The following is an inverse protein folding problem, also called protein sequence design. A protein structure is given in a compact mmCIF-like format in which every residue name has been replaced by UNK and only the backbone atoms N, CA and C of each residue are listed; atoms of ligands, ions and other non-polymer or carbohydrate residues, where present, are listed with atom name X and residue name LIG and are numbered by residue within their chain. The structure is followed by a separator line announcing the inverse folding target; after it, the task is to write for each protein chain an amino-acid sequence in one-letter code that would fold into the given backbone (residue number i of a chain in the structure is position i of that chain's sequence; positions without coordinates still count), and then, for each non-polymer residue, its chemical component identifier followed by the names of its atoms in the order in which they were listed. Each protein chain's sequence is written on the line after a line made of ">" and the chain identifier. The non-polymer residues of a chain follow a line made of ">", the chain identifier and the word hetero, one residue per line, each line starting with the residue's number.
data_IF_542391838478
#
_entry.id   IF_542391838478
#
_cell.length_a   1.000
_cell.length_b   1.000
_cell.length_c   1.000
_cell.angle_alpha   90.00
_cell.angle_beta   90.00
_cell.angle_gamma   90.00
#
_symmetry.space_group_name_H-M   'P 1'
#
loop_
_entity.id
_entity.type
_entity.pdbx_description
1 polymer ?
#
# COMPACT_ATOMS: atom_id res chain seq x y z
N UNK A 1 -51.23 32.09 1.08
CA UNK A 1 -51.25 30.95 1.53
C UNK A 1 -50.62 29.73 0.40
N UNK A 2 -51.31 29.78 -0.63
CA UNK A 2 -50.67 28.96 -1.90
C UNK A 2 -49.61 29.73 -2.35
N UNK A 3 -49.21 31.13 -2.57
CA UNK A 3 -48.10 31.31 -3.58
C UNK A 3 -46.71 31.23 -2.98
N UNK A 4 -46.21 31.43 -1.43
CA UNK A 4 -45.45 30.88 -0.95
C UNK A 4 -45.08 29.21 -0.99
N UNK A 5 -46.19 28.37 -1.29
CA UNK A 5 -45.68 27.04 -1.44
C UNK A 5 -45.29 26.41 -2.77
N UNK A 6 -45.75 27.18 -3.80
CA UNK A 6 -45.07 26.90 -4.74
C UNK A 6 -43.31 27.49 -4.98
N UNK A 7 -43.12 28.28 -4.34
CA UNK A 7 -41.72 28.97 -4.57
C UNK A 7 -41.10 28.18 -3.94
N UNK A 8 -41.27 27.51 -3.12
CA UNK A 8 -40.43 26.43 -1.61
C UNK A 8 -40.55 24.79 -2.77
N UNK A 9 -41.82 24.63 -3.27
CA UNK A 9 -41.37 23.87 -4.41
C UNK A 9 -40.47 23.71 -5.85
N UNK A 10 -40.46 24.82 -5.88
CA UNK A 10 -39.97 25.33 -7.24
C UNK A 10 -38.15 24.42 -6.79
N UNK A 11 -37.92 25.44 -5.69
CA UNK A 11 -36.34 25.61 -4.98
C UNK A 11 -35.64 24.43 -5.07
N UNK A 12 -36.61 23.63 -4.81
CA UNK A 12 -36.16 22.10 -3.65
C UNK A 12 -36.41 21.28 -4.98
N UNK A 13 -37.24 21.56 -6.43
CA UNK A 13 -37.13 20.82 -7.76
C UNK A 13 -35.75 21.01 -8.08
N UNK A 14 -35.50 22.35 -8.07
CA UNK A 14 -34.18 22.55 -8.34
C UNK A 14 -32.97 22.53 -8.24
N UNK A 15 -32.88 22.23 -6.75
CA UNK A 15 -31.87 21.99 -6.14
C UNK A 15 -31.84 20.23 -6.10
N UNK A 16 -32.51 19.68 -6.71
CA UNK A 16 -32.64 18.13 -6.53
C UNK A 16 -31.77 17.97 -8.40
N UNK A 17 -32.17 19.25 -8.78
CA UNK A 17 -31.84 18.88 -10.46
C UNK A 17 -30.64 19.32 -10.49
N UNK A 18 -29.87 19.83 -9.85
CA UNK A 18 -28.64 20.59 -9.99
C UNK A 18 -27.69 19.09 -9.38
N UNK A 19 -28.21 18.60 -8.16
CA UNK A 19 -27.31 17.57 -7.70
C UNK A 19 -27.16 16.30 -8.22
N UNK A 20 -28.18 16.11 -9.15
CA UNK A 20 -28.50 14.94 -10.44
C UNK A 20 -27.79 15.44 -11.43
N UNK A 21 -27.05 16.36 -11.58
CA UNK A 21 -26.35 16.87 -13.08
C UNK A 21 -24.77 16.71 -12.38
N UNK A 22 -24.54 16.98 -11.48
CA UNK A 22 -23.22 17.52 -10.57
C UNK A 22 -22.81 15.51 -10.95
N UNK A 23 -23.76 14.95 -10.43
CA UNK A 23 -23.62 13.38 -10.23
C UNK A 23 -23.08 12.38 -11.18
N UNK A 24 -24.55 13.18 -12.26
CA UNK A 24 -23.86 12.52 -14.03
C UNK A 24 -22.27 12.83 -14.42
N UNK A 25 -22.23 13.77 -14.33
CA UNK A 25 -21.07 14.74 -14.69
C UNK A 25 -19.87 14.45 -14.31
N UNK A 26 -19.40 13.73 -12.73
CA UNK A 26 -18.96 13.00 -11.74
C UNK A 26 -18.32 11.57 -12.41
N UNK A 27 -19.73 10.64 -12.68
CA UNK A 27 -19.98 9.36 -13.31
C UNK A 27 -19.69 9.28 -14.38
N UNK A 28 -19.31 10.44 -15.68
CA UNK A 28 -19.12 10.69 -17.00
C UNK A 28 -17.80 10.84 -16.61
N UNK A 29 -17.17 11.93 -16.46
CA UNK A 29 -15.76 11.76 -15.67
C UNK A 29 -14.92 10.27 -15.44
N UNK A 30 -15.09 9.94 -14.04
CA UNK A 30 -14.58 8.54 -13.97
C UNK A 30 -15.34 7.16 -14.94
N UNK A 31 -16.20 7.69 -15.99
CA UNK A 31 -16.29 6.51 -16.84
C UNK A 31 -15.00 6.92 -18.17
N UNK A 32 -15.45 8.53 -18.58
CA UNK A 32 -14.64 8.90 -19.98
C UNK A 32 -12.61 8.72 -18.86
N UNK A 33 -12.47 8.62 -17.96
CA UNK A 33 -10.96 8.24 -17.21
C UNK A 33 -10.68 6.81 -17.16
N UNK A 34 -11.92 6.33 -17.10
CA UNK A 34 -11.72 4.43 -17.61
C UNK A 34 -11.92 4.35 -18.74
N UNK A 35 -12.19 4.65 -19.87
CA UNK A 35 -12.58 4.48 -21.15
C UNK A 35 -11.04 4.89 -21.67
N UNK A 36 -10.43 6.33 -21.42
CA UNK A 36 -8.80 6.72 -21.95
C UNK A 36 -8.04 5.29 -21.28
N UNK A 37 -8.38 5.09 -20.60
CA UNK A 37 -7.18 3.79 -19.90
C UNK A 37 -7.71 2.87 -20.41
N UNK A 38 -8.63 2.21 -20.78
CA UNK A 38 -9.80 0.92 -21.54
C UNK A 38 -8.47 0.66 -23.08
N UNK A 39 -8.52 2.20 -23.39
CA UNK A 39 -8.60 1.94 -25.21
C UNK A 39 -6.83 1.31 -25.73
N UNK A 40 -7.30 -0.11 -26.19
CA UNK A 40 -5.39 -0.71 -25.93
C UNK A 40 -5.41 -0.21 -27.73
N UNK A 41 -5.01 1.12 -27.71
CA UNK A 41 -4.27 1.73 -29.04
C UNK A 41 -3.24 2.82 -28.54
N UNK A 42 -3.00 3.22 -27.33
CA UNK A 42 -1.68 4.26 -27.33
C UNK A 42 -0.49 3.63 -27.91
N UNK A 43 -0.19 4.49 -28.55
CA UNK A 43 1.46 3.83 -29.43
C UNK A 43 2.04 3.06 -28.42
N UNK A 44 3.03 2.05 -28.49
CA UNK A 44 4.11 1.61 -26.92
C UNK A 44 4.93 2.55 -27.20
N UNK A 45 5.48 3.32 -25.93
CA UNK A 45 6.51 4.51 -25.87
C UNK A 45 7.66 4.19 -26.25
N UNK A 46 8.48 4.81 -27.09
CA UNK A 46 9.86 4.49 -27.19
C UNK A 46 10.49 5.09 -25.99
N UNK A 47 11.28 3.71 -25.60
CA UNK A 47 12.66 3.90 -24.81
C UNK A 47 13.30 5.16 -24.81
N UNK A 48 13.67 6.29 -23.52
CA UNK A 48 14.54 7.21 -23.48
C UNK A 48 15.54 6.75 -22.29
N UNK A 49 16.84 6.53 -23.09
CA UNK A 49 17.71 5.80 -21.91
C UNK A 49 18.36 7.30 -21.13
N UNK A 50 17.67 8.58 -21.14
CA UNK A 50 18.27 9.57 -20.15
C UNK A 50 17.16 9.68 -19.26
N UNK A 51 16.29 8.64 -19.30
CA UNK A 51 14.72 8.64 -18.74
C UNK A 51 14.67 7.82 -17.50
N UNK A 52 14.28 8.03 -16.10
CA UNK A 52 14.21 6.96 -15.47
C UNK A 52 12.57 7.67 -14.94
N UNK A 53 11.32 6.69 -16.17
CA UNK A 53 10.62 6.59 -15.66
C UNK A 53 9.69 5.78 -14.97
N UNK A 54 9.06 5.99 -13.63
CA UNK A 54 8.42 5.61 -12.40
C UNK A 54 6.80 5.38 -12.82
N UNK A 55 6.20 4.11 -12.46
CA UNK A 55 4.46 3.78 -12.32
C UNK A 55 4.71 4.22 -10.77
N UNK A 56 3.73 5.09 -10.29
CA UNK A 56 3.06 5.36 -9.40
C UNK A 56 1.35 5.97 -9.19
N UNK A 57 1.15 5.57 -8.06
CA UNK A 57 0.04 5.98 -7.25
C UNK A 57 0.16 7.61 -7.31
N UNK A 58 -1.42 7.99 -7.61
CA UNK A 58 -1.14 9.70 -7.59
C UNK A 58 -1.70 10.44 -6.42
N UNK A 59 -2.13 9.44 -5.65
CA UNK A 59 -2.68 9.58 -4.33
C UNK A 59 -2.77 8.43 -3.07
N UNK A 60 -1.11 8.22 -3.32
CA UNK A 60 -1.11 6.84 -1.89
C UNK A 60 -0.04 7.16 -1.09
N UNK A 61 0.05 8.03 -0.32
CA UNK A 61 0.49 8.95 0.57
C UNK A 61 0.18 7.51 1.65
N UNK A 62 1.65 7.08 2.47
CA UNK A 62 3.02 7.80 2.32
C UNK A 62 4.14 7.35 0.76
N UNK A 63 3.12 6.51 0.11
CA UNK A 63 4.16 5.66 -0.97
C UNK A 63 4.51 6.91 -1.88
N UNK A 64 3.02 7.52 -2.67
CA UNK A 64 3.63 8.17 -3.78
C UNK A 64 2.17 9.32 -3.77
N UNK A 65 2.56 10.31 -4.58
CA UNK A 65 1.50 10.88 -4.89
C UNK A 65 1.71 12.09 -6.00
N UNK A 66 1.13 12.85 -6.79
CA UNK A 66 1.39 13.46 -7.85
C UNK A 66 2.21 15.00 -7.42
N UNK A 67 2.55 14.98 -6.33
CA UNK A 67 3.18 16.20 -5.79
C UNK A 67 4.59 15.63 -5.01
N UNK A 68 4.86 14.17 -5.44
CA UNK A 68 6.32 13.34 -5.15
C UNK A 68 6.37 13.90 -3.31
N UNK A 69 5.48 13.85 -2.50
CA UNK A 69 5.92 14.15 -1.20
C UNK A 69 5.72 12.29 -0.47
N UNK A 70 5.68 11.36 -1.50
CA UNK A 70 5.94 10.30 -0.77
C UNK A 70 7.05 9.63 -0.83
N UNK A 71 7.65 8.81 0.20
CA UNK A 71 9.08 8.07 0.27
C UNK A 71 9.51 7.52 -0.67
N UNK A 72 8.48 6.65 -1.88
CA UNK A 72 8.41 6.35 -3.20
C UNK A 72 9.19 7.17 -3.67
N UNK A 73 8.67 7.54 -4.00
CA UNK A 73 8.95 9.69 -4.57
C UNK A 73 10.61 9.82 -4.72
N UNK A 74 10.94 9.73 -3.25
CA UNK A 74 12.16 10.60 -2.84
C UNK A 74 13.16 9.32 -3.00
N UNK A 75 13.21 8.01 -2.73
CA UNK A 75 13.82 6.97 -2.96
C UNK A 75 14.29 7.09 -4.85
N UNK A 76 13.08 6.84 -5.26
CA UNK A 76 12.97 6.71 -6.84
C UNK A 76 13.81 8.14 -7.73
N UNK A 77 13.24 9.36 -6.75
CA UNK A 77 14.17 10.76 -7.21
C UNK A 77 15.77 10.20 -7.04
N UNK A 78 16.35 9.75 -5.79
CA UNK A 78 17.82 9.23 -5.61
C UNK A 78 18.21 8.56 -5.95
N UNK A 79 17.90 7.06 -7.05
CA UNK A 79 17.76 6.06 -7.75
C UNK A 79 17.96 7.06 -8.80
N UNK A 80 17.27 8.32 -9.62
CA UNK A 80 17.45 8.57 -10.61
C UNK A 80 18.64 9.46 -10.96
N UNK A 81 18.91 10.09 -9.73
CA UNK A 81 19.76 10.97 -9.63
C UNK A 81 21.39 10.50 -9.41
N UNK A 82 21.35 9.00 -9.16
CA UNK A 82 22.75 8.64 -8.71
C UNK A 82 22.86 7.37 -10.45
N UNK A 83 22.24 7.66 -11.04
CA UNK A 83 21.88 6.88 -12.35
C UNK A 83 22.28 8.26 -13.51
N UNK A 84 21.97 9.39 -12.97
CA UNK A 84 22.56 10.30 -13.97
C UNK A 84 21.33 10.40 -14.96
N UNK A 85 20.26 10.01 -14.94
CA UNK A 85 18.98 10.03 -15.33
C UNK A 85 17.92 11.06 -14.62
N UNK A 86 16.83 11.48 -15.94
CA UNK A 86 15.99 12.21 -15.39
C UNK A 86 14.69 11.82 -15.47
N UNK A 87 13.88 11.81 -13.83
CA UNK A 87 12.94 11.12 -13.37
C UNK A 87 11.40 11.91 -13.95
N UNK A 88 10.75 10.91 -14.11
CA UNK A 88 9.60 10.81 -15.30
C UNK A 88 8.29 10.15 -14.32
N UNK A 89 7.55 10.41 -14.36
CA UNK A 89 6.18 10.13 -13.60
C UNK A 89 4.97 9.64 -14.77
N UNK A 90 4.49 7.92 -14.40
CA UNK A 90 3.43 7.90 -14.76
C UNK A 90 2.75 7.76 -13.70
N UNK A 91 1.61 8.28 -13.55
CA UNK A 91 0.56 8.20 -12.31
C UNK A 91 -0.85 7.34 -13.12
N UNK A 92 -1.03 6.14 -11.89
CA UNK A 92 -1.81 5.79 -12.42
C UNK A 92 -2.75 4.61 -10.86
N UNK A 93 -4.01 4.63 -10.03
CA UNK A 93 -4.48 4.02 -9.31
C UNK A 93 -3.52 3.10 -9.07
N UNK A 94 -3.02 2.60 -7.51
CA UNK A 94 -2.45 1.18 -7.24
C UNK A 94 -3.99 0.03 -7.11
N UNK A 95 -4.61 -0.33 -8.06
CA UNK A 95 -5.47 -1.20 -7.64
C UNK A 95 -5.50 -2.33 -9.10
N UNK A 96 -6.08 -3.33 -8.50
CA UNK A 96 -6.12 -4.52 -9.26
C UNK A 96 -5.71 -4.54 -10.82
N UNK A 97 -5.07 -4.81 -11.21
CA UNK A 97 -4.10 -4.44 -13.14
C UNK A 97 -3.31 -3.88 -12.95
N UNK A 98 -2.40 -2.74 -11.81
CA UNK A 98 -1.85 -2.38 -11.81
C UNK A 98 -0.38 -2.11 -12.82
N UNK A 99 0.47 -3.08 -12.28
CA UNK A 99 1.21 -3.64 -13.00
C UNK A 99 0.79 -4.28 -14.79
N UNK A 100 0.24 -4.59 -14.69
CA UNK A 100 -0.62 -5.18 -16.41
C UNK A 100 -0.80 -3.79 -17.16
N UNK A 101 -1.48 -2.94 -16.22
CA UNK A 101 -1.54 -1.30 -17.60
C UNK A 101 -0.68 -0.43 -17.42
N UNK A 102 0.32 -0.61 -16.64
CA UNK A 102 1.54 0.38 -16.44
C UNK A 102 2.96 -0.16 -16.99
N UNK A 103 3.53 -1.15 -16.52
CA UNK A 103 4.89 -1.38 -16.56
C UNK A 103 4.63 -2.59 -17.99
N UNK A 104 3.90 -3.43 -17.68
CA UNK A 104 4.03 -4.56 -18.93
C UNK A 104 3.62 -3.85 -19.82
N UNK A 105 2.59 -2.76 -19.83
CA UNK A 105 1.71 -1.53 -21.18
C UNK A 105 2.84 -1.17 -21.67
N UNK A 106 4.52 -1.03 -21.32
CA UNK A 106 5.63 -0.07 -21.25
C UNK A 106 5.08 1.45 -21.13
N UNK A 107 4.57 1.64 -20.40
CA UNK A 107 4.00 3.24 -19.54
C UNK A 107 4.88 3.41 -19.19
N UNK A 108 5.88 2.98 -18.36
CA UNK A 108 6.97 3.17 -17.22
C UNK A 108 7.90 1.98 -17.57
N UNK A 109 9.13 2.51 -16.78
CA UNK A 109 10.43 1.35 -16.66
C UNK A 109 10.50 1.01 -15.24
N UNK A 110 9.83 1.00 -14.18
CA UNK A 110 10.20 0.85 -12.73
C UNK A 110 8.46 0.78 -11.88
N UNK A 111 8.54 -0.18 -11.14
CA UNK A 111 7.59 0.20 -9.73
C UNK A 111 8.06 0.25 -8.64
N UNK A 112 7.95 1.07 -7.91
CA UNK A 112 9.08 1.41 -6.14
C UNK A 112 8.02 0.09 -5.83
N UNK A 113 8.46 0.19 -4.22
CA UNK A 113 7.48 -0.21 -3.60
C UNK A 113 7.23 -2.20 -3.43
N UNK A 114 7.41 -2.57 -4.39
CA UNK A 114 6.78 -4.07 -4.55
C UNK A 114 7.60 -5.31 -3.74
N UNK A 115 6.79 -6.33 -3.31
CA UNK A 115 6.91 -7.45 -3.09
C UNK A 115 8.27 -8.14 -3.50
N UNK A 116 9.38 -8.14 -2.96
CA UNK A 116 10.57 -8.89 -3.35
C UNK A 116 10.11 -10.65 -3.68
N UNK A 117 10.33 -11.11 -5.16
CA UNK A 117 9.73 -12.35 -5.92
C UNK A 117 8.24 -12.15 -6.44
N UNK A 118 8.24 -10.79 -6.21
CA UNK A 118 6.73 -10.88 -7.42
C UNK A 118 6.71 -11.88 -8.75
N UNK A 119 5.79 -11.90 -8.62
CA UNK A 119 5.56 -13.05 -10.13
C UNK A 119 5.74 -12.55 -11.47
N UNK A 120 4.87 -11.16 -11.13
CA UNK A 120 4.58 -10.32 -12.33
C UNK A 120 5.65 -9.67 -13.02
N UNK A 121 6.94 -9.85 -12.49
CA UNK A 121 7.65 -8.64 -12.94
C UNK A 121 9.22 -8.91 -12.69
N UNK A 122 10.29 -8.71 -12.74
CA UNK A 122 11.83 -9.14 -12.45
C UNK A 122 11.62 -8.16 -11.05
N UNK A 123 12.13 -8.62 -9.87
CA UNK A 123 12.49 -7.65 -9.01
C UNK A 123 14.20 -7.47 -8.19
N UNK A 124 14.59 -6.35 -7.17
CA UNK A 124 15.98 -5.98 -7.21
C UNK A 124 15.94 -6.69 -6.09
N UNK A 125 17.40 -6.83 -5.26
CA UNK A 125 17.70 -7.17 -4.24
C UNK A 125 16.93 -6.01 -3.41
N UNK A 126 16.17 -6.40 -2.13
CA UNK A 126 15.18 -5.97 -1.35
C UNK A 126 16.17 -4.90 -0.57
N UNK A 127 15.27 -3.34 -0.36
CA UNK A 127 16.36 -1.95 0.00
C UNK A 127 15.35 -1.96 1.09
N UNK A 128 14.55 -2.37 2.02
CA UNK A 128 13.77 -2.71 3.40
C UNK A 128 13.04 -3.73 3.98
N UNK A 129 12.61 -4.26 5.08
CA UNK A 129 12.01 -4.89 5.19
C UNK A 129 10.87 -4.17 6.00
N UNK A 130 9.67 -4.30 5.90
CA UNK A 130 8.40 -3.96 7.28
C UNK A 130 7.48 -4.90 7.43
N UNK A 131 6.67 -4.50 8.35
CA UNK A 131 5.34 -5.65 8.26
C UNK A 131 4.19 -4.95 9.39
N UNK A 132 3.62 -5.42 9.89
CA UNK A 132 2.14 -4.81 10.61
C UNK A 132 2.65 -4.18 11.60
N UNK A 133 1.73 -3.24 12.36
CA UNK A 133 2.48 -2.49 13.40
C UNK A 133 1.12 -2.17 14.64
N UNK A 134 1.05 -2.53 15.58
CA UNK A 134 0.46 -1.77 16.74
C UNK A 134 0.32 -0.65 16.75
N UNK A 135 -0.83 0.32 16.53
CA UNK A 135 -1.06 1.76 17.03
C UNK A 135 -1.86 2.34 17.83
N UNK A 136 -1.93 3.22 18.93
CA UNK A 136 -2.53 3.40 19.61
C UNK A 136 -2.20 4.57 20.10
N UNK A 137 -3.43 5.14 20.90
CA UNK A 137 -2.95 6.87 21.68
C UNK A 137 -1.94 6.35 23.06
N UNK A 138 -0.95 7.10 22.85
CA UNK A 138 0.19 7.33 23.99
C UNK A 138 -1.02 7.02 25.69
N UNK A 139 -1.38 8.80 25.73
CA UNK A 139 -3.11 8.43 26.60
C UNK A 139 -3.89 7.28 26.82
N UNK A 140 -3.98 6.25 26.47
CA UNK A 140 -4.43 5.50 26.59
C UNK A 140 -3.37 4.37 27.31
N UNK A 141 -2.60 4.15 27.99
CA UNK A 141 -1.80 3.47 28.81
C UNK A 141 -1.70 2.24 28.17
N UNK A 142 -1.91 2.23 27.11
CA UNK A 142 -1.60 0.59 26.80
C UNK A 142 -0.13 0.36 26.91
N UNK A 143 0.39 -1.20 26.87
CA UNK A 143 1.45 -1.84 27.13
C UNK A 143 1.53 -3.09 25.74
N UNK A 144 1.09 -3.18 25.09
CA UNK A 144 1.26 -3.91 23.51
C UNK A 144 2.26 -4.05 23.16
N UNK A 145 2.87 -5.40 23.04
CA UNK A 145 3.91 -5.89 22.82
C UNK A 145 4.16 -6.52 21.65
N UNK A 146 3.33 -7.79 21.98
CA UNK A 146 2.78 -8.80 21.14
C UNK A 146 1.18 -9.41 20.70
N UNK A 147 1.35 -10.56 20.45
CA UNK A 147 -0.37 -10.80 20.27
C UNK A 147 -1.22 -11.42 21.35
N UNK A 148 -0.52 -11.63 22.41
CA UNK A 148 -0.63 -12.14 23.72
C UNK A 148 -0.95 -10.92 24.34
N UNK A 149 -0.47 -10.15 24.20
CA UNK A 149 -0.76 -8.58 25.39
C UNK A 149 -2.14 -8.64 25.78
N UNK A 150 -2.61 -8.48 26.87
CA UNK A 150 -3.63 -8.08 27.41
C UNK A 150 -4.27 -6.91 27.10
N UNK A 151 -3.84 -6.16 26.97
CA UNK A 151 -4.75 -4.54 26.42
C UNK A 151 -4.95 -4.50 24.96
N UNK A 152 -4.59 -5.99 24.22
CA UNK A 152 -5.44 -6.21 22.53
C UNK A 152 -6.99 -6.43 23.09
N UNK A 153 -7.37 -6.79 24.39
CA UNK A 153 -8.47 -7.42 24.80
C UNK A 153 -9.70 -6.05 25.53
N UNK A 154 -8.84 -4.84 25.36
CA UNK A 154 -9.39 -3.66 26.46
C UNK A 154 -9.87 -2.77 25.59
N UNK A 155 -10.20 -2.63 24.00
CA UNK A 155 -10.17 -1.78 23.32
C UNK A 155 -10.85 -2.23 22.00
N UNK A 156 -11.08 -1.32 20.91
CA UNK A 156 -12.08 -1.88 19.29
C UNK A 156 -10.30 -1.57 18.63
N UNK A 157 -10.33 -2.94 18.02
CA UNK A 157 -9.65 -2.81 16.96
C UNK A 157 -9.72 -3.31 15.83
N UNK A 158 -8.91 -1.91 14.95
CA UNK A 158 -8.96 -1.22 13.64
C UNK A 158 -8.39 -2.36 12.82
N UNK A 159 -8.76 -3.33 12.14
CA UNK A 159 -7.89 -4.03 10.88
C UNK A 159 -8.83 -4.17 9.65
N UNK A 160 -7.79 -3.99 8.66
CA UNK A 160 -8.24 -4.53 7.70
C UNK A 160 -8.38 -6.17 7.25
N UNK A 161 -9.87 -6.48 7.19
CA UNK A 161 -9.95 -7.42 6.83
C UNK A 161 -9.31 -8.41 5.53
N UNK A 162 -9.43 -9.68 5.88
CA UNK A 162 -8.40 -10.85 4.80
C UNK A 162 -7.27 -10.52 4.34
N UNK A 163 -6.31 -9.65 5.83
CA UNK A 163 -5.05 -9.61 5.75
C UNK A 163 -4.65 -10.36 6.42
N UNK A 164 -2.86 -10.58 6.43
CA UNK A 164 -2.55 -11.47 7.46
C UNK A 164 -2.96 -11.20 8.83
N UNK A 165 -3.00 -9.83 9.57
CA UNK A 165 -2.99 -9.94 11.05
C UNK A 165 -4.87 -10.44 11.34
N UNK A 166 -5.74 -10.82 10.44
CA UNK A 166 -6.99 -11.19 10.41
C UNK A 166 -6.74 -13.03 11.32
N UNK A 167 -5.66 -13.71 10.80
CA UNK A 167 -5.41 -14.76 11.46
C UNK A 167 -5.23 -14.96 12.99
N UNK A 168 -4.07 -14.14 13.51
CA UNK A 168 -3.84 -14.01 14.82
C UNK A 168 -5.37 -13.39 16.07
N UNK A 169 -5.94 -12.56 15.22
CA UNK A 169 -7.28 -11.50 15.62
C UNK A 169 -7.87 -13.02 16.22
N UNK A 170 -8.17 -13.77 15.09
CA UNK A 170 -9.25 -15.43 15.19
C UNK A 170 -8.51 -15.85 16.45
N UNK A 171 -7.33 -16.61 16.20
CA UNK A 171 -6.57 -17.62 17.10
C UNK A 171 -6.68 -17.03 18.51
N UNK A 172 -7.01 -15.51 18.80
CA UNK A 172 -6.60 -15.27 20.30
C UNK A 172 -8.04 -14.65 20.72
N UNK A 173 -8.83 -14.86 19.95
CA UNK A 173 -10.13 -14.55 20.67
C UNK A 173 -10.28 -12.79 20.24
N UNK A 174 -10.04 -12.39 19.46
CA UNK A 174 -9.60 -10.70 19.44
C UNK A 174 -10.94 -10.42 18.70
N UNK A 175 -12.07 -11.21 17.74
CA UNK A 175 -12.92 -10.94 17.18
C UNK A 175 -13.69 -10.08 17.42
N UNK A 176 -13.86 -10.27 18.42
CA UNK A 176 -15.61 -9.57 19.30
C UNK A 176 -15.66 -8.38 19.41
N UNK A 177 -14.10 -8.00 19.64
CA UNK A 177 -13.94 -6.54 19.81
C UNK A 177 -13.21 -6.26 18.54
N UNK A 178 -13.39 -6.71 17.55
CA UNK A 178 -12.25 -5.78 16.18
C UNK A 178 -13.43 -5.58 15.24
N UNK A 179 -12.92 -4.19 14.47
CA UNK A 179 -13.74 -3.49 13.63
C UNK A 179 -13.42 -3.69 12.46
N UNK A 180 -13.55 -4.31 11.61
CA UNK A 180 -13.02 -4.68 9.96
C UNK A 180 -13.39 -3.51 8.93
N UNK A 181 -12.63 -3.12 8.39
CA UNK A 181 -11.92 -2.65 6.91
C UNK A 181 -11.94 -2.70 5.69
N UNK A 182 -12.26 -2.32 4.65
CA UNK A 182 -12.17 -2.84 3.44
C UNK A 182 -10.84 -3.15 3.25
N UNK A 183 -10.75 -4.37 2.36
CA UNK A 183 -9.80 -4.92 2.08
C UNK A 183 -9.45 -3.83 0.59
N UNK A 184 -10.51 -3.38 -0.11
CA UNK A 184 -9.80 -2.75 -1.08
C UNK A 184 -9.91 -1.26 -1.06
N UNK A 185 -9.08 -0.85 -1.65
CA UNK A 185 -8.65 0.82 -1.42
C UNK A 185 -9.98 1.13 -1.95
N UNK A 186 -10.63 2.53 -1.21
CA UNK A 186 -11.90 3.15 -1.66
C UNK A 186 -10.90 4.64 -1.46
N UNK A 187 -11.07 5.03 -2.63
CA UNK A 187 -10.43 6.12 -3.15
C UNK A 187 -11.37 7.62 -2.32
N UNK A 188 -12.48 7.39 -1.83
CA UNK A 188 -12.58 8.51 -1.22
C UNK A 188 -12.55 8.81 -0.03
N UNK A 189 -11.68 8.14 0.65
CA UNK A 189 -11.34 7.83 1.99
C UNK A 189 -9.97 8.22 1.21
N UNK A 190 -8.89 9.10 2.71
CA UNK A 190 -7.80 9.32 2.77
C UNK A 190 -6.80 7.78 3.03
N UNK A 191 -5.66 7.92 2.90
CA UNK A 191 -5.07 6.92 3.10
C UNK A 191 -4.83 6.56 5.01
N UNK A 192 -5.04 7.74 5.42
CA UNK A 192 -5.08 7.93 6.81
C UNK A 192 -5.92 7.24 7.46
N UNK A 193 -7.16 6.76 7.08
CA UNK A 193 -8.80 6.87 7.28
C UNK A 193 -8.46 6.34 8.86
N UNK A 194 -7.46 4.88 8.73
CA UNK A 194 -7.98 4.45 10.26
C UNK A 194 -7.18 5.22 11.08
N UNK A 195 -6.11 5.70 11.35
CA UNK A 195 -5.03 6.17 12.16
C UNK A 195 -6.07 7.80 12.63
N UNK A 196 -7.10 8.31 11.52
CA UNK A 196 -7.91 9.25 11.59
C UNK A 196 -9.13 8.72 12.81
N UNK A 197 -9.40 7.17 12.81
CA UNK A 197 -10.38 6.69 13.37
C UNK A 197 -9.94 6.65 14.57
N UNK A 198 -8.75 6.28 14.80
CA UNK A 198 -7.95 5.99 15.88
C UNK A 198 -7.66 7.44 16.95
N UNK A 199 -7.73 8.44 16.02
CA UNK A 199 -7.54 9.91 16.66
C UNK A 199 -8.94 10.18 17.16
N UNK A 200 -10.14 10.23 16.77
CA UNK A 200 -11.46 10.30 16.86
C UNK A 200 -11.59 9.32 18.03
N UNK A 201 -11.27 8.09 18.15
CA UNK A 201 -11.69 7.57 19.25
C UNK A 201 -13.00 6.38 18.33
N UNK A 202 -13.13 6.27 17.53
CA UNK A 202 -13.73 5.28 16.98
C UNK A 202 -13.15 3.78 16.91
N UNK A 203 -11.88 3.71 16.93
CA UNK A 203 -11.05 2.71 17.52
C UNK A 203 -10.26 3.14 18.47
N UNK A 204 -9.20 2.05 19.33
CA UNK A 204 -8.65 2.38 20.30
C UNK A 204 -7.36 1.74 19.48
N UNK A 205 -7.34 1.16 18.86
CA UNK A 205 -5.92 0.17 18.68
C UNK A 205 -6.14 -0.21 17.18
N UNK A 206 -4.84 0.65 16.16
CA UNK A 206 -5.22 -0.11 14.59
C UNK A 206 -4.39 -0.92 14.76
N UNK A 207 -4.47 -2.12 13.85
CA UNK A 207 -3.57 -2.82 13.21
C UNK A 207 -3.31 -2.92 12.18
N UNK A 208 -2.11 -2.12 11.67
CA UNK A 208 -1.80 -2.03 10.14
C UNK A 208 -1.01 -1.62 9.62
N UNK A 209 -0.49 -1.64 8.21
CA UNK A 209 0.78 -2.21 7.65
C UNK A 209 1.97 -1.22 7.93
N UNK A 210 3.01 -1.44 8.12
CA UNK A 210 3.78 -0.43 9.20
C UNK A 210 4.08 0.92 8.24
N UNK A 211 4.12 0.87 6.82
CA UNK A 211 4.54 2.23 6.57
C UNK A 211 3.34 3.07 6.66
N UNK A 212 2.17 2.59 6.77
CA UNK A 212 1.07 3.89 6.40
C UNK A 212 1.00 3.92 8.15
N UNK A 213 0.98 3.13 9.06
CA UNK A 213 0.64 2.96 10.85
C UNK A 213 1.98 4.39 11.03
N UNK A 214 2.98 4.13 10.81
CA UNK A 214 4.28 4.77 11.61
C UNK A 214 4.11 6.09 11.03
N UNK A 215 3.81 6.23 9.49
CA UNK A 215 3.95 7.72 8.93
C UNK A 215 2.92 8.60 9.39
N UNK A 216 1.42 8.40 9.71
CA UNK A 216 0.65 8.66 10.28
C UNK A 216 0.28 8.75 11.30
N UNK A 217 0.82 8.07 12.21
CA UNK A 217 0.86 8.02 13.72
C UNK A 217 1.93 9.12 13.60
N UNK A 218 3.26 9.45 13.22
CA UNK A 218 4.57 10.48 13.18
C UNK A 218 3.53 11.68 13.21
N UNK A 219 2.37 11.78 11.86
CA UNK A 219 1.79 12.99 11.80
C UNK A 219 0.28 13.65 12.65
N UNK A 220 0.36 12.90 13.20
CA UNK A 220 -1.27 12.62 14.04
C UNK A 220 -0.85 13.85 15.62
N UNK A 221 -2.53 14.61 15.10
CA UNK A 221 -2.30 15.55 16.46
C UNK A 221 -2.10 15.36 17.80
N UNK A 222 -1.97 14.37 18.03
CA UNK A 222 -1.80 13.29 19.32
C UNK A 222 -1.04 12.62 19.34
N UNK A 223 0.10 12.08 20.22
CA UNK A 223 1.42 11.46 20.52
C UNK A 223 0.32 9.84 20.23
N UNK A 224 1.34 9.28 19.47
CA UNK A 224 1.28 7.93 19.05
C UNK A 224 2.29 6.70 19.50
N UNK A 225 1.64 5.57 19.99
CA UNK A 225 3.08 4.54 20.06
C UNK A 225 2.75 3.81 18.75
N UNK A 226 3.63 3.18 18.17
CA UNK A 226 4.09 2.14 16.79
C UNK A 226 4.62 1.35 17.09
N UNK A 227 4.20 0.08 17.81
CA UNK A 227 4.49 -1.28 18.07
C UNK A 227 4.74 -2.34 17.33
N UNK A 228 6.13 -2.93 16.33
CA UNK A 228 6.30 -3.69 15.67
C UNK A 228 5.39 -5.19 16.03
N UNK A 229 4.25 -5.55 15.06
CA UNK A 229 3.55 -6.68 15.22
C UNK A 229 3.82 -7.89 15.04
N UNK A 230 4.84 -8.98 16.13
CA UNK A 230 5.51 -9.56 15.51
C UNK A 230 5.10 -10.91 14.74
N UNK A 231 5.73 -11.60 13.97
CA UNK A 231 5.46 -12.66 12.96
C UNK A 231 5.09 -13.70 13.43
N UNK A 232 3.59 -14.20 12.77
CA UNK A 232 2.98 -15.26 13.57
C UNK A 232 3.09 -16.30 13.60
N UNK A 233 4.04 -17.43 14.18
CA UNK A 233 4.20 -18.52 13.53
C UNK A 233 3.33 -19.68 13.41
N UNK A 234 1.93 -19.55 13.48
CA UNK A 234 0.97 -20.22 12.45
C UNK A 234 0.90 -20.43 11.29
N UNK A 235 0.58 -21.04 9.92
CA UNK A 235 -0.07 -21.27 8.84
C UNK A 235 -0.98 -19.76 9.06
N UNK A 236 -0.60 -19.13 8.14
CA UNK A 236 -1.75 -18.21 7.80
C UNK A 236 -2.03 -18.09 6.52
N UNK A 237 -2.98 -18.33 5.52
CA UNK A 237 -3.88 -18.59 4.52
C UNK A 237 -3.70 -16.74 3.90
N UNK A 238 -3.52 -15.94 4.90
CA UNK A 238 -3.83 -14.17 4.02
C UNK A 238 -2.66 -13.98 4.08
N UNK A 239 -1.11 -14.61 4.13
CA UNK A 239 -0.02 -14.14 4.02
C UNK A 239 0.95 -14.26 5.45
N UNK A 240 2.06 -13.31 4.86
CA UNK A 240 3.19 -13.07 5.35
C UNK A 240 2.46 -11.68 6.19
N UNK A 241 2.90 -11.74 7.75
CA UNK A 241 2.81 -10.14 8.49
C UNK A 241 4.03 -9.18 7.80
N UNK A 242 5.17 -9.96 7.33
CA UNK A 242 6.45 -9.34 6.94
C UNK A 242 6.62 -9.57 5.62
N UNK A 243 7.17 -8.45 4.86
CA UNK A 243 7.61 -8.14 3.60
C UNK A 243 8.95 -7.51 3.30
N UNK A 244 10.10 -8.36 2.52
CA UNK A 244 11.29 -7.66 1.74
C UNK A 244 10.41 -6.44 0.86
N UNK A 245 10.80 -5.87 0.54
CA UNK A 245 10.87 -4.95 -0.53
C UNK A 245 11.76 -4.31 -1.42
N UNK A 246 11.27 -4.52 -2.98
CA UNK A 246 12.33 -4.40 -3.77
C UNK A 246 11.53 -3.10 -5.04
N UNK A 247 12.26 -2.72 -5.89
CA UNK A 247 12.11 -2.14 -6.98
C UNK A 247 11.71 -3.91 -7.95
N UNK A 248 10.58 -3.18 -8.86
CA UNK A 248 9.79 -3.83 -9.71
C UNK A 248 10.26 -3.19 -11.30
N UNK A 249 11.02 -4.08 -12.46
CA UNK A 249 10.97 -3.97 -13.34
C UNK A 249 10.08 -4.93 -14.74
N UNK A 250 10.22 -4.35 -15.64
CA UNK A 250 9.61 -6.09 -17.18
C UNK A 250 10.74 -7.35 -16.68
N UNK A 251 10.03 -8.25 -16.89
CA UNK A 251 11.08 -9.93 -16.85
C UNK A 251 12.68 -10.29 -17.53
N UNK A 252 11.91 -9.24 -18.53
CA UNK A 252 13.45 -9.58 -19.20
C UNK A 252 14.44 -8.43 -19.21
N UNK A 253 14.24 -7.38 -18.02
CA UNK A 253 15.01 -6.14 -18.46
C UNK A 253 16.50 -6.52 -17.22
N UNK A 254 17.02 -8.10 -17.60
CA UNK A 254 18.62 -8.06 -16.48
C UNK A 254 19.15 -6.82 -16.41
N UNK A 255 19.41 -5.84 -17.43
CA UNK A 255 20.53 -5.28 -17.42
C UNK A 255 19.89 -3.84 -16.47
N UNK A 256 18.77 -3.20 -16.59
CA UNK A 256 18.14 -2.16 -15.99
C UNK A 256 18.16 -2.62 -13.98
N UNK A 257 17.61 -4.00 -13.92
CA UNK A 257 17.28 -4.10 -12.53
C UNK A 257 19.12 -4.11 -12.25
N UNK A 258 19.78 -4.88 -12.51
CA UNK A 258 21.60 -4.85 -11.99
C UNK A 258 21.67 -3.54 -12.28
N UNK A 259 22.02 -2.45 -12.72
CA UNK A 259 22.07 -1.15 -12.82
C UNK A 259 21.11 -0.51 -10.79
N UNK A 260 19.82 -0.73 -11.32
CA UNK A 260 19.34 -0.41 -10.31
C UNK A 260 19.80 -0.77 -8.87
N UNK A 261 20.47 -2.46 -8.97
CA UNK A 261 21.19 -3.11 -7.37
C UNK A 261 21.78 -2.34 -7.07
N UNK A 262 22.56 -2.03 -7.80
CA UNK A 262 24.63 -1.29 -7.77
C UNK A 262 24.06 -0.26 -6.86
N UNK A 263 23.00 1.16 -7.48
CA UNK A 263 22.38 2.30 -6.63
C UNK A 263 21.45 2.05 -5.49
N UNK A 264 21.33 1.14 -5.21
CA UNK A 264 20.39 0.73 -3.99
C UNK A 264 21.56 -0.01 -3.07
N UNK A 265 22.65 -0.65 -3.11
CA UNK A 265 23.92 -1.12 -2.69
C UNK A 265 24.22 0.25 -2.03
N UNK A 266 25.01 0.71 -2.75
CA UNK A 266 25.90 2.45 -2.79
C UNK A 266 24.53 3.34 -1.80
N UNK A 267 23.45 3.24 -2.04
CA UNK A 267 22.61 4.80 -1.33
C UNK A 267 21.89 4.09 -0.21
N UNK A 268 22.43 2.81 0.45
CA UNK A 268 21.57 2.02 1.12
C UNK A 268 21.25 2.74 3.07
N UNK A 269 22.41 3.85 2.98
CA UNK A 269 22.24 4.40 4.23
C UNK A 269 21.04 5.79 3.62
N UNK A 270 21.33 6.56 2.45
CA UNK A 270 20.03 7.34 2.25
C UNK A 270 18.70 7.06 2.44
N UNK A 271 18.72 5.45 1.61
CA UNK A 271 17.30 5.17 2.24
C UNK A 271 16.68 5.04 3.08
N UNK A 272 17.79 4.50 4.53
CA UNK A 272 17.31 4.26 5.32
C UNK A 272 16.94 5.48 6.11
N UNK A 273 18.32 7.07 6.22
CA UNK A 273 17.40 7.68 5.97
C UNK A 273 15.95 8.01 5.56
N UNK A 274 15.80 8.19 4.24
CA UNK A 274 14.50 8.56 3.97
C UNK A 274 13.34 7.96 4.87
N UNK A 275 13.78 6.74 5.07
CA UNK A 275 12.32 5.73 6.21
C UNK A 275 12.36 6.53 7.26
N UNK A 276 13.34 6.78 8.09
CA UNK A 276 13.23 7.08 9.48
C UNK A 276 12.68 8.72 9.15
N UNK A 277 13.31 9.43 7.88
CA UNK A 277 12.28 10.78 7.73
C UNK A 277 11.06 10.63 8.06
N UNK A 278 10.23 9.72 7.28
CA UNK A 278 8.70 9.42 6.98
C UNK A 278 8.41 8.98 8.07
N UNK A 279 9.17 7.83 9.02
CA UNK A 279 8.69 7.62 10.25
C UNK A 279 8.56 6.02 9.87
N UNK A 280 8.71 5.48 8.99
CA UNK A 280 8.61 4.32 8.35
C UNK A 280 9.43 2.70 9.00
N UNK A 281 8.32 2.48 10.05
CA UNK A 281 9.41 0.92 10.57
C UNK A 281 9.44 0.19 9.68
N UNK A 282 10.65 -0.34 9.50
CA UNK A 282 11.41 -1.26 9.04
C UNK A 282 12.43 -2.38 10.31
N UNK A 283 12.24 -3.73 9.39
CA UNK A 283 13.77 -4.37 10.08
C UNK A 283 14.71 -4.51 9.52
N UNK A 284 15.62 -5.23 9.63
CA UNK A 284 17.01 -6.03 9.06
C UNK A 284 16.05 -7.01 7.87
N UNK A 285 16.26 -7.37 6.68
CA UNK A 285 16.22 -7.51 5.28
C UNK A 285 16.76 -9.37 5.43
N UNK A 286 15.68 -10.57 5.35
CA UNK A 286 16.04 -11.57 5.37
C UNK A 286 16.03 -12.12 4.11
N UNK A 287 17.06 -13.14 3.51
CA UNK A 287 16.84 -13.80 2.80
C UNK A 287 15.73 -15.23 2.70
N UNK A 288 14.85 -15.02 2.09
CA UNK A 288 13.86 -16.20 2.45
C UNK A 288 13.88 -16.78 1.78
N UNK A 289 14.74 -17.12 0.45
CA UNK A 289 15.40 -18.30 0.08
C UNK A 289 16.48 -19.25 0.84
N UNK A 290 16.65 -18.70 2.38
CA UNK A 290 17.30 -19.67 2.77
C UNK A 290 16.70 -20.36 3.99
N UNK A 291 15.35 -19.50 3.94
CA UNK A 291 14.30 -19.59 5.43
C UNK A 291 13.26 -20.41 4.81
N UNK A 292 13.09 -20.66 3.59
CA UNK A 292 12.05 -21.81 3.03
C UNK A 292 12.21 -23.29 3.25
N UNK A 293 11.61 -23.87 4.16
CA UNK A 293 11.81 -25.43 4.67
C UNK A 293 12.25 -26.26 3.04
N UNK A 294 13.46 -27.05 3.19
CA UNK A 294 14.27 -27.67 2.26
C UNK A 294 12.54 -29.11 2.14
N UNK A 295 11.93 -29.00 1.09
CA UNK A 295 11.18 -29.42 0.68
C UNK A 295 11.08 -31.09 0.50
N UNK A 296 11.21 -31.62 2.00
CA UNK A 296 11.30 -32.86 2.45
C UNK A 296 10.41 -33.73 1.47
N UNK A 297 9.85 -34.43 0.47
CA UNK A 297 9.19 -35.18 0.86
C UNK A 297 7.79 -34.75 -0.27
N UNK A 298 7.92 -34.32 -1.39
CA UNK A 298 6.97 -34.74 -2.69
C UNK A 298 7.05 -36.26 -3.04
N UNK A 299 6.77 -37.16 -2.24
CA UNK A 299 6.82 -38.86 -2.27
C UNK A 299 5.64 -38.52 -3.75
N UNK A 300 6.52 -38.96 -4.93
CA UNK A 300 5.19 -39.21 -6.13
C UNK A 300 4.28 -40.61 -5.24
N UNK A 301 2.51 -40.39 -5.37
CA UNK A 301 2.10 -41.06 -5.08
C UNK A 301 0.63 -40.93 -6.19
N UNK A 302 1.57 -41.20 -7.77
CA UNK A 302 0.81 -41.59 -8.82
C UNK A 302 -0.31 -42.75 -8.51
N UNK A 303 -1.69 -42.68 -7.85
CA UNK A 303 -2.77 -43.40 -8.25
C UNK A 303 -2.65 -44.65 -9.52
N UNK A 304 -2.10 -45.46 -9.31
CA UNK A 304 -2.40 -46.62 -10.49
C UNK A 304 -3.97 -46.69 -10.66
N UNK A 305 -4.26 -46.94 -11.82
CA UNK A 305 -5.76 -46.57 -12.15
C UNK A 305 -6.00 -48.34 -12.10
N UNK A 306 -6.58 -49.34 -11.73
CA UNK A 306 -7.19 -50.27 -12.00
C UNK A 306 -8.66 -49.64 -12.72
#
# INVERSE_FOLDING_TARGET
>A
MFAKLKAVLAVALFSMFTMSVYADEAVKQELEFDAEIGRGGEPVRTEDPKEFRVCADKDNLPFSNDKFEGFENKIAELIAQDLGKEIKYQFWYDRLGFVRNTLNAHRCDVIMGTVAGNDMMLTSKPYFRSGYVFVYKKSSGYNIKDWDSPDLHKGIIGVVGQTPPSRPINDKGLMENSRPYRIMRDLNLPPSFMIDDLVKGDIDIAIVWGPIGGYFAKKAPVEMVVVPAPEYEQENPHGKEYWNISVGVRKKEKTRIAEINEVLQRRQADIMKILDDYGIPHVPVVDERKAAPKDKDRGDVIPKSE
#
